data_IF_432535873874
#
_entry.id   IF_432535873874
#
_cell.length_a   1.000
_cell.length_b   1.000
_cell.length_c   1.000
_cell.angle_alpha   90.00
_cell.angle_beta   90.00
_cell.angle_gamma   90.00
#
_symmetry.space_group_name_H-M   'P 1'
#
loop_
_entity.id
_entity.type
_entity.pdbx_description
1 polymer ?
#
# COMPACT_ATOMS: atom_id res chain seq x y z
N UNK A 1 -26.04 -15.21 26.40
CA UNK A 1 -24.82 -13.68 25.83
C UNK A 1 -25.01 -12.91 27.31
N UNK A 2 -24.19 -13.25 28.31
CA UNK A 2 -23.84 -11.87 29.19
C UNK A 2 -23.30 -10.55 28.48
N UNK A 3 -23.93 -9.44 28.97
CA UNK A 3 -23.56 -8.29 28.60
C UNK A 3 -22.24 -8.54 29.29
N UNK A 4 -20.93 -7.58 29.12
CA UNK A 4 -19.87 -7.28 29.90
C UNK A 4 -20.21 -6.12 30.82
N UNK A 5 -19.09 -6.12 31.73
CA UNK A 5 -19.19 -5.37 32.68
C UNK A 5 -19.56 -3.48 32.73
N UNK A 6 -18.57 -3.18 31.45
CA UNK A 6 -18.75 -1.97 30.65
C UNK A 6 -19.95 -1.85 30.23
N UNK A 7 -20.39 -2.39 29.41
CA UNK A 7 -21.60 -2.42 28.79
C UNK A 7 -23.23 -2.10 29.71
N UNK A 8 -22.89 -2.93 30.90
CA UNK A 8 -24.37 -2.17 31.80
C UNK A 8 -23.66 -1.79 32.26
N UNK A 9 -22.93 -0.72 32.56
CA UNK A 9 -22.37 0.68 33.31
C UNK A 9 -23.06 1.71 32.35
N UNK A 10 -22.56 1.70 30.85
CA UNK A 10 -23.27 2.88 30.11
C UNK A 10 -24.54 2.84 30.13
N UNK A 11 -25.37 1.57 30.07
CA UNK A 11 -26.57 1.38 30.20
C UNK A 11 -27.49 1.72 31.25
N UNK A 12 -26.64 1.97 32.52
CA UNK A 12 -27.05 2.39 33.69
C UNK A 12 -27.20 3.94 33.10
N UNK A 13 -25.90 4.71 33.38
CA UNK A 13 -25.62 5.85 33.07
C UNK A 13 -26.32 6.38 31.69
N UNK A 14 -26.73 5.68 31.16
CA UNK A 14 -27.99 6.32 29.68
C UNK A 14 -29.32 6.15 30.43
N UNK A 15 -29.76 5.39 31.50
CA UNK A 15 -30.99 5.48 32.24
C UNK A 15 -31.22 6.88 32.98
N UNK A 16 -30.08 6.95 33.50
CA UNK A 16 -30.04 8.55 34.50
C UNK A 16 -30.14 9.01 33.70
N UNK A 17 -29.55 9.14 32.44
CA UNK A 17 -29.78 10.42 31.71
C UNK A 17 -28.28 11.50 31.81
N UNK A 18 -27.02 10.80 32.30
CA UNK A 18 -25.80 11.47 32.62
C UNK A 18 -25.19 10.95 31.03
N UNK A 19 -25.00 10.42 30.19
CA UNK A 19 -24.69 10.05 29.36
C UNK A 19 -25.59 10.14 28.13
N UNK A 20 -25.34 10.74 27.04
CA UNK A 20 -25.86 10.85 25.96
C UNK A 20 -25.41 9.92 24.67
N UNK A 21 -26.18 9.12 24.42
CA UNK A 21 -24.88 8.07 23.81
C UNK A 21 -24.64 8.36 22.08
N UNK A 22 -25.67 9.31 21.94
CA UNK A 22 -25.63 10.26 20.63
C UNK A 22 -24.30 11.18 20.45
N UNK A 23 -24.11 11.38 21.15
CA UNK A 23 -22.66 12.54 21.62
C UNK A 23 -21.35 11.62 21.32
N UNK A 24 -21.47 10.45 22.24
CA UNK A 24 -20.34 9.50 21.82
C UNK A 24 -19.98 8.65 20.98
N UNK A 25 -21.02 8.57 19.56
CA UNK A 25 -20.88 7.71 19.00
C UNK A 25 -19.87 8.46 18.08
N UNK A 26 -18.53 8.30 17.54
CA UNK A 26 -18.36 8.55 16.32
C UNK A 26 -18.79 8.89 14.77
N UNK A 27 -19.11 9.42 14.53
CA UNK A 27 -20.48 9.62 12.87
C UNK A 27 -19.87 9.03 12.00
N UNK A 28 -20.04 7.98 11.47
CA UNK A 28 -19.33 6.98 10.14
C UNK A 28 -19.43 8.55 8.73
N UNK A 29 -18.49 8.96 8.95
CA UNK A 29 -18.38 10.11 7.88
C UNK A 29 -17.69 9.53 6.55
N UNK A 30 -18.19 9.70 5.66
CA UNK A 30 -17.56 9.44 4.18
C UNK A 30 -15.94 9.46 4.23
N UNK A 31 -15.73 8.79 3.50
CA UNK A 31 -13.85 8.51 3.58
C UNK A 31 -13.72 10.38 2.61
N UNK A 32 -12.83 10.97 3.21
CA UNK A 32 -12.00 11.94 2.44
C UNK A 32 -12.16 11.49 1.17
N UNK A 33 -12.06 12.64 0.18
CA UNK A 33 -11.54 12.04 -0.88
C UNK A 33 -9.90 12.52 -1.40
N UNK A 34 -9.50 11.49 -1.37
CA UNK A 34 -8.31 10.97 -1.12
C UNK A 34 -7.59 11.36 -2.85
N UNK A 35 -6.62 12.27 -2.70
CA UNK A 35 -5.63 12.43 -4.62
C UNK A 35 -5.48 10.83 -4.95
N UNK A 36 -6.14 10.49 -6.16
CA UNK A 36 -5.68 8.96 -6.28
C UNK A 36 -4.63 9.13 -7.22
N UNK A 37 -3.42 8.30 -6.31
CA UNK A 37 -1.82 8.49 -7.18
C UNK A 37 -2.49 7.66 -8.21
N UNK A 38 -1.35 7.60 -9.19
CA UNK A 38 -1.64 6.03 -10.14
C UNK A 38 -0.73 5.02 -9.61
N UNK A 39 -1.18 4.19 -9.65
CA UNK A 39 -0.65 2.87 -9.18
C UNK A 39 0.08 1.75 -10.67
N UNK A 40 1.44 2.90 -10.98
CA UNK A 40 1.87 1.62 -11.96
C UNK A 40 1.90 0.49 -11.66
N UNK A 41 1.93 -0.53 -10.76
CA UNK A 41 1.93 -2.12 -10.62
C UNK A 41 0.80 -2.46 -10.99
N UNK A 42 -0.44 -1.79 -10.88
CA UNK A 42 -1.84 -1.84 -11.14
C UNK A 42 -2.03 -2.08 -12.78
N UNK A 43 -1.54 -0.71 -13.65
CA UNK A 43 -0.96 -0.38 -14.67
C UNK A 43 -0.71 -1.17 -15.49
N UNK A 44 0.60 -1.73 -15.19
CA UNK A 44 1.22 -3.07 -15.66
C UNK A 44 0.60 -4.26 -16.11
N UNK A 45 -0.28 -4.79 -14.60
CA UNK A 45 -0.96 -5.71 -15.11
C UNK A 45 -2.00 -5.94 -15.25
N UNK A 46 -2.60 -4.32 -15.76
CA UNK A 46 -4.04 -4.10 -16.44
C UNK A 46 -3.35 -4.13 -18.14
N UNK A 47 -2.38 -3.58 -17.99
CA UNK A 47 -1.95 -3.60 -19.97
C UNK A 47 -1.34 -4.92 -20.61
N UNK A 48 -0.68 -6.08 -19.65
CA UNK A 48 -0.79 -7.44 -20.29
C UNK A 48 -1.98 -8.28 -20.27
N UNK A 49 -3.16 -7.76 -19.60
CA UNK A 49 -4.27 -7.98 -20.28
C UNK A 49 -5.52 -8.02 -21.27
N UNK A 50 -4.46 -6.77 -21.39
CA UNK A 50 -5.22 -5.70 -22.74
C UNK A 50 -4.32 -6.06 -24.23
N UNK A 51 -3.37 -6.37 -24.26
CA UNK A 51 -2.51 -6.53 -25.37
C UNK A 51 -2.07 -8.67 -25.31
N UNK A 52 -3.50 -9.22 -24.69
CA UNK A 52 -3.42 -10.54 -25.43
C UNK A 52 -3.72 -10.99 -26.73
N UNK A 53 -3.28 -10.62 -27.84
CA UNK A 53 -3.46 -11.22 -29.17
C UNK A 53 -2.45 -10.40 -30.44
N UNK A 54 -1.51 -9.83 -29.92
CA UNK A 54 -0.79 -9.04 -30.99
C UNK A 54 0.92 -8.94 -30.09
N UNK A 55 1.37 -9.91 -30.20
CA UNK A 55 3.11 -9.88 -30.95
C UNK A 55 3.30 -11.64 -30.12
N UNK A 56 3.00 -12.45 -30.94
CA UNK A 56 3.86 -13.60 -30.58
C UNK A 56 5.24 -13.53 -31.58
N UNK A 57 6.43 -12.87 -31.16
CA UNK A 57 7.50 -12.55 -31.80
C UNK A 57 8.27 -11.81 -30.35
N UNK A 58 9.71 -12.30 -30.25
CA UNK A 58 10.87 -11.30 -29.44
C UNK A 58 11.55 -10.54 -29.97
N UNK A 59 11.00 -8.87 -29.70
CA UNK A 59 11.54 -8.03 -30.40
C UNK A 59 13.31 -8.49 -29.71
N UNK A 60 14.18 -9.51 -30.53
CA UNK A 60 15.67 -9.12 -30.89
C UNK A 60 15.50 -8.31 -32.20
N UNK A 61 16.24 -7.25 -32.03
CA UNK A 61 17.11 -6.54 -33.38
C UNK A 61 17.79 -5.14 -33.18
N UNK A 62 18.69 -5.36 -32.58
CA UNK A 62 19.79 -4.29 -33.13
C UNK A 62 19.98 -2.54 -33.29
N UNK A 63 19.86 -1.91 -32.06
CA UNK A 63 20.48 -0.71 -31.99
C UNK A 63 21.02 0.04 -30.50
N UNK A 64 22.42 -0.27 -30.49
CA UNK A 64 23.20 0.19 -29.52
C UNK A 64 22.78 0.13 -27.86
N UNK A 65 24.42 -0.20 -27.27
CA UNK A 65 23.71 -0.23 -25.59
C UNK A 65 24.30 0.82 -25.22
N UNK A 66 24.04 1.87 -24.69
CA UNK A 66 24.52 2.97 -23.47
C UNK A 66 23.98 2.29 -21.80
N UNK A 67 25.37 1.69 -21.65
CA UNK A 67 25.66 1.26 -20.37
C UNK A 67 25.55 2.59 -19.54
N UNK A 68 25.15 2.39 -18.57
CA UNK A 68 25.12 3.52 -17.28
C UNK A 68 26.40 3.60 -16.54
N UNK A 69 27.38 4.92 -16.75
CA UNK A 69 28.50 5.22 -16.19
C UNK A 69 29.14 3.80 -15.41
N UNK A 70 30.14 2.90 -15.77
CA UNK A 70 30.65 2.49 -14.92
C UNK A 70 31.11 2.95 -13.81
N UNK A 71 30.69 2.81 -12.67
CA UNK A 71 31.28 2.79 -11.21
C UNK A 71 32.35 1.77 -10.86
N UNK A 72 33.62 2.23 -10.56
CA UNK A 72 34.38 1.59 -10.16
C UNK A 72 34.63 0.83 -9.18
N UNK A 73 33.94 -0.12 -8.91
CA UNK A 73 34.24 -0.44 -7.40
C UNK A 73 35.85 -0.87 -7.21
N UNK A 74 36.58 -0.17 -6.66
CA UNK A 74 38.05 -0.87 -6.41
C UNK A 74 37.73 -1.69 -4.97
N UNK A 75 37.76 -3.19 -5.09
CA UNK A 75 38.02 -4.14 -4.50
C UNK A 75 39.58 -3.84 -4.28
N UNK A 76 40.03 -2.89 -2.78
CA UNK A 76 41.06 -3.10 -2.31
C UNK A 76 40.96 -4.23 -1.03
N UNK A 77 41.03 -5.66 -1.93
CA UNK A 77 41.45 -6.93 -0.86
C UNK A 77 42.92 -6.53 -0.16
N UNK A 78 42.75 -6.39 1.17
CA UNK A 78 43.69 -6.44 2.05
C UNK A 78 43.94 -7.76 2.05
N UNK A 79 45.67 -7.27 1.77
CA UNK A 79 46.82 -8.32 2.06
C UNK A 79 46.79 -8.97 4.01
N UNK A 80 46.45 -9.95 4.05
CA UNK A 80 46.59 -10.14 5.32
C UNK A 80 48.19 -10.51 5.68
N UNK A 81 48.89 -10.21 6.50
CA UNK A 81 50.40 -10.31 7.04
C UNK A 81 50.47 -10.43 8.24
N UNK A 82 51.56 -11.44 8.74
CA UNK A 82 51.20 -11.55 10.01
C UNK A 82 52.22 -10.67 11.21
#
# INVERSE_FOLDING_TARGET
MSRSKTQKQRQKQERVGVLNPEMLRNQWQRKPLTQVQPNRKAEQRRSQCRRKGRSDGADFLSGQPFFPHAVPIRFYLLPFAS
#
